data_IF_223996289256
#
_entry.id   IF_223996289256
#
_cell.length_a   1.000
_cell.length_b   1.000
_cell.length_c   1.000
_cell.angle_alpha   90.00
_cell.angle_beta   90.00
_cell.angle_gamma   90.00
#
_symmetry.space_group_name_H-M   'P 1'
#
loop_
_entity.id
_entity.type
_entity.pdbx_description
1 polymer ?
#
# COMPACT_ATOMS: atom_id res chain seq x y z
N UNK A 1 0.51 5.65 19.32
CA UNK A 1 -0.14 4.58 20.15
C UNK A 1 -1.06 4.51 19.03
N UNK A 2 -0.96 3.55 17.85
CA UNK A 2 -2.18 3.44 16.90
C UNK A 2 -3.38 2.46 17.49
N UNK A 3 -4.38 2.79 17.52
CA UNK A 3 -5.90 2.81 18.19
C UNK A 3 -6.34 2.24 17.26
N UNK A 4 -6.70 0.51 16.43
CA UNK A 4 -7.08 0.32 15.56
C UNK A 4 -8.80 0.66 15.96
N UNK A 5 -9.04 1.09 15.34
CA UNK A 5 -10.67 1.46 15.93
C UNK A 5 -11.14 1.85 14.54
N UNK A 6 -12.43 1.27 13.72
CA UNK A 6 -13.07 1.75 12.68
C UNK A 6 -13.24 3.36 11.72
N UNK A 7 -12.74 4.04 12.98
CA UNK A 7 -13.07 5.43 12.49
C UNK A 7 -11.80 5.94 11.20
N UNK A 8 -10.73 5.22 11.42
CA UNK A 8 -9.53 5.46 10.51
C UNK A 8 -9.83 4.75 9.68
N UNK A 9 -10.96 3.61 9.11
CA UNK A 9 -11.15 2.99 7.76
C UNK A 9 -11.93 3.82 7.05
N UNK A 10 -10.78 4.38 5.81
CA UNK A 10 -11.46 4.75 4.62
C UNK A 10 -11.86 3.99 3.89
N UNK A 11 -12.95 3.75 3.52
CA UNK A 11 -13.17 2.75 3.14
C UNK A 11 -13.47 2.39 1.62
N UNK A 12 -13.33 3.23 0.90
CA UNK A 12 -13.06 3.06 -0.53
C UNK A 12 -11.43 2.23 -0.90
N UNK A 13 -10.63 3.32 0.03
CA UNK A 13 -9.29 2.25 0.30
C UNK A 13 -8.96 0.88 0.98
N UNK A 14 -10.13 0.28 1.81
CA UNK A 14 -10.13 -0.64 2.06
C UNK A 14 -10.79 -1.98 1.22
N UNK A 15 -11.50 -1.58 0.59
CA UNK A 15 -12.19 -2.85 -0.41
C UNK A 15 -11.35 -2.67 -1.90
N UNK A 16 -10.95 -4.33 -1.67
CA UNK A 16 -10.51 -4.12 -2.60
C UNK A 16 -11.07 -5.87 -4.08
N UNK A 17 -11.03 -5.80 -4.84
CA UNK A 17 -11.26 -6.67 -6.17
C UNK A 17 -10.02 -7.44 -6.28
N UNK A 18 -10.57 -9.02 -6.17
CA UNK A 18 -9.51 -10.00 -6.69
C UNK A 18 -9.62 -10.79 -7.53
N UNK A 19 -9.17 -11.24 -8.28
CA UNK A 19 -8.97 -12.18 -9.83
C UNK A 19 -9.81 -12.63 -10.52
N UNK A 20 -10.98 -13.12 -9.06
CA UNK A 20 -11.90 -14.42 -9.06
C UNK A 20 -13.38 -13.10 -9.00
N UNK A 21 -12.77 -12.17 -8.85
CA UNK A 21 -14.20 -11.40 -8.97
C UNK A 21 -15.08 -11.28 -7.29
N UNK A 22 -14.41 -11.59 -6.21
CA UNK A 22 -14.55 -11.43 -5.13
C UNK A 22 -14.15 -9.89 -4.26
N UNK A 23 -15.03 -9.10 -3.53
CA UNK A 23 -14.23 -8.03 -2.87
C UNK A 23 -13.65 -8.57 -1.47
N UNK A 24 -13.17 -8.20 -0.58
CA UNK A 24 -12.12 -8.28 -0.09
C UNK A 24 -12.06 -6.92 0.81
N UNK A 25 -12.43 -6.96 2.13
CA UNK A 25 -11.82 -5.97 3.27
C UNK A 25 -10.54 -6.05 3.55
N UNK A 26 -9.62 -4.77 3.65
CA UNK A 26 -8.33 -4.99 3.77
C UNK A 26 -7.69 -3.70 4.20
N UNK A 27 -6.79 -4.19 5.38
CA UNK A 27 -6.02 -3.01 6.24
C UNK A 27 -4.71 -3.30 6.01
N UNK A 28 -4.12 -2.48 5.99
CA UNK A 28 -2.31 -2.13 5.49
C UNK A 28 -2.05 -1.27 5.79
N UNK A 29 -0.29 -1.32 6.46
CA UNK A 29 0.17 0.00 7.16
C UNK A 29 1.38 -0.06 6.14
N UNK A 30 2.10 1.32 5.95
CA UNK A 30 3.23 1.59 4.94
C UNK A 30 4.06 2.07 5.96
N UNK A 31 5.13 1.61 6.09
CA UNK A 31 6.50 2.61 6.49
C UNK A 31 7.40 2.91 5.56
N UNK A 32 8.04 4.52 5.86
CA UNK A 32 8.46 4.85 4.78
C UNK A 32 9.53 5.69 5.48
N UNK A 33 10.51 6.20 4.66
CA UNK A 33 11.75 6.60 5.16
C UNK A 33 12.00 8.13 4.32
N UNK A 34 12.99 8.84 4.76
CA UNK A 34 13.27 9.81 3.72
C UNK A 34 15.00 9.45 2.92
N UNK A 35 15.30 8.91 1.67
CA UNK A 35 16.98 8.66 2.01
C UNK A 35 17.64 9.65 2.06
N UNK A 36 18.72 8.75 2.18
CA UNK A 36 19.86 9.79 3.06
C UNK A 36 20.43 10.99 2.25
N UNK A 37 20.05 10.91 0.73
CA UNK A 37 20.57 11.92 -0.68
C UNK A 37 18.75 12.42 -0.73
N UNK A 38 17.74 12.18 -0.34
CA UNK A 38 16.43 12.27 -0.89
C UNK A 38 16.02 14.02 -0.92
N UNK A 39 16.29 14.40 0.42
CA UNK A 39 15.80 15.67 1.20
C UNK A 39 15.64 16.76 -0.02
N UNK A 40 16.40 16.71 -1.46
CA UNK A 40 15.61 17.89 -2.40
C UNK A 40 14.80 17.72 -3.17
N UNK A 41 14.68 16.44 -3.40
CA UNK A 41 13.90 15.72 -4.06
C UNK A 41 12.69 15.97 -3.34
N UNK A 42 12.47 15.52 -2.13
CA UNK A 42 11.26 15.30 -1.32
C UNK A 42 10.41 16.83 -0.87
N UNK A 43 11.84 17.86 -1.30
CA UNK A 43 11.39 19.36 -0.95
C UNK A 43 10.80 20.04 -2.17
N UNK A 44 11.32 19.90 -3.66
CA UNK A 44 11.67 20.63 -4.22
C UNK A 44 10.61 19.65 -5.89
N UNK A 45 11.03 18.11 -5.74
CA UNK A 45 10.25 17.79 -7.31
C UNK A 45 8.94 17.13 -7.00
N UNK A 46 8.54 17.15 -5.66
CA UNK A 46 6.74 16.78 -5.84
C UNK A 46 6.20 18.09 -4.94
N UNK A 47 4.99 18.23 -5.06
CA UNK A 47 4.46 19.23 -4.32
C UNK A 47 4.26 18.69 -2.80
N UNK A 48 3.71 17.41 -2.71
CA UNK A 48 3.13 16.69 -1.83
C UNK A 48 3.10 15.15 -1.72
N UNK A 49 4.64 14.79 -1.14
CA UNK A 49 5.04 13.76 -1.41
C UNK A 49 4.71 13.13 -0.36
N UNK A 50 4.10 13.06 0.73
CA UNK A 50 2.87 12.22 1.54
C UNK A 50 2.02 12.28 1.04
N UNK A 51 1.26 12.42 0.31
CA UNK A 51 0.15 12.30 -0.54
C UNK A 51 0.70 11.36 -1.98
N UNK A 52 1.74 11.76 -2.61
CA UNK A 52 2.51 10.46 -3.54
C UNK A 52 2.08 9.27 -2.73
N UNK A 53 2.82 9.16 -1.37
CA UNK A 53 3.14 7.75 -0.85
C UNK A 53 1.59 7.34 -0.59
N UNK A 54 0.60 8.03 -0.44
CA UNK A 54 -0.90 6.79 -0.19
C UNK A 54 -1.44 6.81 -1.56
N UNK A 55 -0.96 7.26 -2.72
CA UNK A 55 -1.51 7.17 -3.64
C UNK A 55 -0.80 6.34 -4.22
N UNK A 56 0.06 5.66 -4.37
CA UNK A 56 1.35 4.94 -4.71
C UNK A 56 1.34 3.27 -4.21
N UNK A 57 0.91 3.77 -2.57
CA UNK A 57 0.35 2.73 -1.88
C UNK A 57 -1.11 1.73 -2.19
N UNK A 58 -1.77 2.63 -2.22
CA UNK A 58 -3.45 2.53 -3.18
C UNK A 58 -3.15 1.73 -4.61
N UNK A 59 -2.48 2.53 -5.36
CA UNK A 59 -2.41 2.19 -7.04
C UNK A 59 -1.38 0.76 -6.74
N UNK A 60 -0.66 0.39 -5.92
CA UNK A 60 0.32 -0.97 -5.63
C UNK A 60 -0.71 -1.92 -5.04
N UNK A 61 -1.40 -1.74 -3.72
CA UNK A 61 -2.01 -2.88 -3.25
C UNK A 61 -3.57 -3.12 -4.30
N UNK A 62 -4.02 -2.27 -4.85
CA UNK A 62 -5.18 -2.74 -6.31
C UNK A 62 -4.36 -3.39 -7.42
N UNK A 63 -3.15 -3.05 -7.55
CA UNK A 63 -2.71 -3.91 -8.97
C UNK A 63 -2.40 -5.44 -8.33
N UNK A 64 -1.73 -5.14 -7.27
CA UNK A 64 -0.79 -6.97 -6.49
C UNK A 64 -2.53 -7.68 -6.17
N UNK A 65 -3.33 -7.33 -5.68
CA UNK A 65 -4.92 -7.73 -5.49
C UNK A 65 -5.64 -7.98 -5.89
N UNK A 66 -5.56 -7.47 -7.09
CA UNK A 66 -6.38 -7.50 -8.48
C UNK A 66 -6.18 -8.60 -9.65
N UNK A 67 -4.56 -9.08 -9.18
CA UNK A 67 -3.91 -10.29 -10.03
C UNK A 67 -3.81 -11.30 -9.32
N UNK A 68 -4.36 -11.33 -8.12
CA UNK A 68 -4.47 -12.61 -6.91
C UNK A 68 -5.88 -13.37 -6.74
N UNK A 69 -6.11 -14.27 -6.42
CA UNK A 69 -7.34 -14.88 -5.60
C UNK A 69 -7.39 -14.46 -4.39
N UNK A 70 -8.78 -14.54 -4.06
CA UNK A 70 -9.06 -14.68 -2.49
C UNK A 70 -8.51 -15.05 -1.72
N UNK A 71 -8.69 -16.47 -1.66
CA UNK A 71 -8.32 -17.64 -0.84
C UNK A 71 -6.66 -17.18 -0.68
N UNK A 72 -5.57 -16.58 -1.69
CA UNK A 72 -4.58 -16.37 -1.79
C UNK A 72 -4.16 -15.25 -1.09
N UNK A 73 -4.99 -13.99 -0.93
CA UNK A 73 -5.01 -13.00 -0.20
C UNK A 73 -5.07 -13.17 1.24
N UNK A 74 -6.10 -14.14 1.54
CA UNK A 74 -6.72 -14.45 3.14
C UNK A 74 -5.68 -15.26 3.57
N UNK A 75 -4.87 -16.24 3.37
CA UNK A 75 -4.49 -17.41 3.92
C UNK A 75 -2.53 -17.80 3.57
N UNK A 76 -2.28 -17.36 2.68
CA UNK A 76 -1.14 -17.76 2.35
C UNK A 76 -0.09 -16.57 1.33
N UNK A 77 -0.71 -15.59 0.94
CA UNK A 77 -0.33 -14.76 -0.08
C UNK A 77 0.15 -13.21 1.22
N UNK A 78 -0.18 -13.07 2.19
CA UNK A 78 0.31 -12.04 3.18
C UNK A 78 1.36 -11.64 2.71
N UNK A 79 2.47 -12.33 3.14
CA UNK A 79 4.09 -11.82 3.01
C UNK A 79 4.40 -11.53 1.77
N UNK A 80 4.16 -12.34 0.69
CA UNK A 80 4.26 -12.45 -1.03
C UNK A 80 3.46 -10.62 -1.32
N UNK A 81 2.06 -10.83 -0.85
CA UNK A 81 1.57 -9.51 -1.53
C UNK A 81 2.41 -8.19 -1.02
N UNK A 82 2.80 -8.43 0.23
CA UNK A 82 3.42 -7.17 0.72
C UNK A 82 4.81 -6.97 0.22
N UNK A 83 5.30 -7.78 -0.06
CA UNK A 83 6.91 -7.63 -0.62
C UNK A 83 6.64 -7.40 -2.48
N UNK A 84 5.45 -7.61 -2.87
CA UNK A 84 5.21 -7.33 -4.06
C UNK A 84 4.95 -6.02 -4.23
N UNK A 85 4.07 -5.51 -3.01
CA UNK A 85 3.08 -3.52 -3.20
C UNK A 85 4.14 -3.44 -2.54
N UNK A 86 5.62 -3.70 -1.61
CA UNK A 86 6.57 -2.62 -1.45
C UNK A 86 7.34 -2.21 -2.74
N UNK A 87 7.78 -3.74 -3.55
CA UNK A 87 8.26 -3.46 -4.92
C UNK A 87 7.94 -2.29 -5.49
N UNK A 88 6.59 -2.44 -6.07
CA UNK A 88 5.61 -1.99 -6.88
C UNK A 88 5.48 -0.33 -6.33
N UNK A 89 5.76 0.05 -5.47
CA UNK A 89 5.15 1.14 -4.38
C UNK A 89 6.49 1.59 -4.59
N UNK A 90 8.13 1.57 -4.71
CA UNK A 90 9.25 1.96 -4.35
C UNK A 90 9.44 2.08 -6.24
N UNK A 91 8.90 1.89 -7.16
CA UNK A 91 9.27 2.17 -8.35
C UNK A 91 7.82 3.36 -8.58
N UNK A 92 7.03 3.43 -7.93
CA UNK A 92 6.21 4.02 -8.37
C UNK A 92 6.58 5.68 -7.61
N UNK A 93 7.41 5.72 -6.62
CA UNK A 93 7.87 6.85 -5.94
C UNK A 93 9.07 7.10 -6.35
N UNK A 94 10.13 6.16 -7.06
CA UNK A 94 11.31 6.13 -7.65
C UNK A 94 11.03 7.49 -9.16
N UNK A 95 9.77 6.74 -9.83
CA UNK A 95 9.56 7.10 -10.97
C UNK A 95 9.22 9.03 -10.78
N UNK A 96 8.26 9.59 -9.40
CA UNK A 96 7.77 10.51 -9.33
C UNK A 96 9.11 11.06 -8.56
N UNK A 97 10.59 10.70 -8.93
CA UNK A 97 11.81 10.89 -7.83
C UNK A 97 11.37 12.30 -6.23
N UNK A 98 10.44 11.23 -5.07
CA UNK A 98 10.03 11.71 -4.30
C UNK A 98 11.25 11.75 -3.24
N UNK A 99 12.03 10.98 -3.46
CA UNK A 99 13.49 10.90 -2.55
C UNK A 99 12.97 10.09 -1.18
N UNK A 100 11.87 9.10 -1.74
CA UNK A 100 11.33 8.34 0.01
C UNK A 100 11.43 7.52 -0.24
N UNK A 101 12.44 6.41 0.45
CA UNK A 101 12.41 4.76 0.45
C UNK A 101 11.22 4.06 1.59
N UNK A 102 10.70 3.08 0.97
CA UNK A 102 9.61 2.16 1.56
C UNK A 102 10.84 1.22 2.47
N UNK A 103 9.73 1.18 3.48
CA UNK A 103 11.16 0.09 4.34
C UNK A 103 10.16 -1.17 4.30
N UNK A 104 8.78 -1.19 4.80
CA UNK A 104 7.77 -2.19 4.97
C UNK A 104 6.43 -1.74 4.51
N UNK A 105 5.64 -2.69 4.50
CA UNK A 105 4.57 -2.76 3.63
C UNK A 105 3.76 -3.71 4.83
N UNK A 106 2.70 -3.73 5.21
CA UNK A 106 2.23 -4.97 6.46
C UNK A 106 0.55 -4.95 6.22
N UNK A 107 0.29 -6.18 6.24
CA UNK A 107 -1.27 -6.22 5.70
C UNK A 107 -1.74 -7.00 7.18
N UNK A 108 -2.70 -5.84 7.96
CA UNK A 108 -2.90 -5.90 9.37
C UNK A 108 -4.35 -6.58 10.08
N UNK A 109 -5.55 -6.56 8.36
CA UNK A 109 -6.42 -7.00 8.63
C UNK A 109 -6.95 -7.54 7.35
N UNK A 110 -7.20 -9.03 6.99
CA UNK A 110 -8.25 -9.03 5.86
C UNK A 110 -9.14 -10.41 6.05
N UNK A 111 -10.59 -9.80 5.55
CA UNK A 111 -11.96 -10.56 5.80
C UNK A 111 -12.57 -10.25 4.50
N UNK A 112 -13.58 -11.08 4.40
CA UNK A 112 -14.83 -11.10 3.43
C UNK A 112 -15.50 -9.99 3.32
N UNK A 113 -16.00 -8.90 2.94
CA UNK A 113 -16.95 -8.26 2.97
C UNK A 113 -17.92 -8.74 3.37
N UNK A 114 -18.79 -7.69 4.46
CA UNK A 114 -20.11 -8.19 4.78
C UNK A 114 -21.21 -8.19 3.64
#
# INVERSE_FOLDING_TARGET
GFRGGARNKVLPEALMLTTDENIVDMQFVVQYRLRADGAPDYLFMTRDPDDSVRQASETAMREVVGKQSMDFVLYEGRTTVATQVQALMQQILDRYQTGVQVSTVAIQHVQPPE
#
